data_IF_547470418436
#
_entry.id   IF_547470418436
#
_cell.length_a   1.000
_cell.length_b   1.000
_cell.length_c   1.000
_cell.angle_alpha   90.00
_cell.angle_beta   90.00
_cell.angle_gamma   90.00
#
_symmetry.space_group_name_H-M   'P 1'
#
loop_
_entity.id
_entity.type
_entity.pdbx_description
1 polymer ?
#
# COMPACT_ATOMS: atom_id res chain seq x y z
N UNK A 1 -17.96 -17.19 -10.46
CA UNK A 1 -16.60 -17.74 -10.28
C UNK A 1 -15.94 -17.47 -12.07
N UNK A 2 -14.87 -16.88 -12.01
CA UNK A 2 -14.03 -16.93 -12.96
C UNK A 2 -12.62 -17.21 -12.99
N UNK A 3 -13.25 -18.82 -14.13
CA UNK A 3 -11.46 -19.45 -13.58
C UNK A 3 -10.84 -18.63 -14.51
N UNK A 4 -9.59 -18.68 -14.24
CA UNK A 4 -8.02 -18.26 -14.90
C UNK A 4 -6.96 -19.47 -15.11
N UNK A 5 -6.82 -19.77 -16.39
CA UNK A 5 -6.06 -20.83 -16.75
C UNK A 5 -4.52 -20.69 -15.97
N UNK A 6 -4.05 -21.77 -15.27
CA UNK A 6 -3.39 -21.89 -14.89
C UNK A 6 -1.90 -21.40 -15.37
N UNK A 7 -0.85 -20.91 -14.73
CA UNK A 7 0.19 -20.87 -15.34
C UNK A 7 1.54 -21.91 -15.59
N UNK A 8 1.37 -22.95 -15.48
CA UNK A 8 2.00 -24.19 -15.73
C UNK A 8 1.47 -24.38 -17.26
N UNK A 9 2.09 -24.39 -18.22
CA UNK A 9 1.46 -24.91 -19.52
C UNK A 9 1.77 -26.65 -19.76
N UNK A 10 0.89 -26.97 -19.92
CA UNK A 10 0.50 -28.68 -20.64
C UNK A 10 0.46 -28.46 -22.37
N UNK A 11 0.10 -27.48 -23.44
CA UNK A 11 -0.09 -27.16 -24.42
C UNK A 11 0.06 -25.68 -24.52
N UNK A 12 0.64 -25.55 -26.19
CA UNK A 12 0.52 -24.51 -26.73
C UNK A 12 -0.30 -24.35 -27.72
N UNK A 13 -1.62 -23.68 -27.46
CA UNK A 13 -2.29 -23.62 -28.27
C UNK A 13 -2.38 -22.27 -29.32
N UNK A 14 -1.18 -21.51 -29.50
CA UNK A 14 -1.51 -20.30 -30.80
C UNK A 14 -0.77 -19.48 -29.94
N UNK A 15 -0.87 -17.82 -30.79
CA UNK A 15 -0.29 -16.64 -30.79
C UNK A 15 -1.20 -15.54 -30.42
N UNK A 16 -0.78 -14.85 -29.75
CA UNK A 16 -1.91 -13.86 -28.86
C UNK A 16 -0.70 -12.40 -28.77
N UNK A 17 -1.53 -11.41 -29.19
CA UNK A 17 -0.86 -9.79 -28.54
C UNK A 17 -0.63 -9.83 -26.90
N UNK A 18 0.22 -9.95 -25.98
CA UNK A 18 0.52 -9.41 -24.81
C UNK A 18 1.61 -8.53 -24.23
N UNK A 19 1.90 -8.75 -22.87
CA UNK A 19 3.22 -7.91 -22.68
C UNK A 19 3.67 -9.19 -21.67
N UNK A 20 3.75 -10.24 -22.10
CA UNK A 20 4.68 -11.34 -21.48
C UNK A 20 5.72 -11.59 -22.30
N UNK A 21 7.20 -10.78 -21.28
CA UNK A 21 8.27 -11.07 -21.61
C UNK A 21 8.85 -12.56 -21.76
N UNK A 22 8.23 -13.53 -21.32
CA UNK A 22 8.88 -14.82 -20.92
C UNK A 22 8.38 -15.84 -22.13
N UNK A 23 7.09 -15.23 -22.60
CA UNK A 23 6.45 -16.32 -23.62
C UNK A 23 6.75 -15.28 -25.01
N UNK A 24 7.41 -14.91 -25.89
CA UNK A 24 7.39 -13.69 -26.68
C UNK A 24 8.21 -14.95 -27.75
N UNK A 25 7.42 -14.33 -28.74
CA UNK A 25 7.96 -14.77 -30.12
C UNK A 25 9.31 -14.76 -30.44
N UNK A 26 10.16 -15.60 -30.87
CA UNK A 26 11.62 -15.23 -31.02
C UNK A 26 11.73 -13.72 -32.51
N UNK A 27 10.65 -13.40 -33.14
CA UNK A 27 10.81 -12.74 -33.82
C UNK A 27 11.09 -10.86 -32.83
N UNK A 28 9.82 -11.39 -31.84
CA UNK A 28 9.37 -9.99 -30.94
C UNK A 28 10.92 -9.79 -30.00
N UNK A 29 11.41 -10.84 -29.53
CA UNK A 29 12.53 -10.83 -29.17
C UNK A 29 14.00 -10.30 -30.06
N UNK A 30 14.19 -10.51 -31.25
CA UNK A 30 14.91 -9.87 -31.90
C UNK A 30 15.14 -8.24 -32.34
N UNK A 31 13.66 -7.85 -32.03
CA UNK A 31 13.46 -6.25 -32.42
C UNK A 31 14.64 -5.76 -31.18
N UNK A 32 14.47 -6.22 -29.84
CA UNK A 32 15.46 -5.59 -28.85
C UNK A 32 16.88 -5.86 -29.37
N UNK A 33 17.34 -6.79 -30.07
CA UNK A 33 18.74 -6.83 -30.29
C UNK A 33 19.12 -5.74 -31.38
N UNK A 34 18.38 -5.14 -32.06
CA UNK A 34 18.43 -4.34 -33.64
C UNK A 34 18.21 -2.48 -32.98
N UNK A 35 19.17 -1.74 -32.36
CA UNK A 35 19.18 -0.43 -31.96
C UNK A 35 18.20 0.19 -32.74
N UNK A 36 17.50 0.21 -33.70
CA UNK A 36 16.66 1.19 -34.42
C UNK A 36 15.40 0.78 -34.12
N UNK A 37 15.13 -0.45 -33.70
CA UNK A 37 13.71 -1.00 -33.56
C UNK A 37 13.87 -1.08 -31.99
N UNK A 38 14.20 -0.64 -30.97
CA UNK A 38 14.41 -0.99 -29.87
C UNK A 38 13.56 -0.16 -29.05
N UNK A 39 13.05 0.83 -29.38
CA UNK A 39 11.70 1.86 -29.10
C UNK A 39 10.98 1.76 -29.46
N UNK A 40 10.89 0.89 -30.79
CA UNK A 40 9.50 0.42 -31.02
C UNK A 40 9.15 -1.14 -30.32
N UNK A 41 10.02 -1.66 -30.07
CA UNK A 41 10.08 -3.05 -28.91
C UNK A 41 9.15 -2.45 -27.66
N UNK A 42 9.64 -1.32 -27.16
CA UNK A 42 9.16 -0.78 -25.56
C UNK A 42 8.05 0.20 -25.91
N UNK A 43 7.53 0.03 -26.84
CA UNK A 43 6.34 1.10 -27.07
C UNK A 43 5.20 -0.04 -27.24
N UNK A 44 5.36 -1.20 -27.81
CA UNK A 44 4.93 -2.28 -28.02
C UNK A 44 4.56 -2.84 -26.74
N UNK A 45 5.37 -3.26 -25.86
CA UNK A 45 5.44 -3.36 -24.76
C UNK A 45 4.51 -2.91 -24.06
N UNK A 46 4.57 -1.92 -24.02
CA UNK A 46 3.98 -0.75 -23.12
C UNK A 46 2.62 -0.89 -23.63
N UNK A 47 2.05 -0.92 -24.84
CA UNK A 47 0.48 -0.95 -25.43
C UNK A 47 0.25 -2.33 -25.39
N UNK A 48 0.86 -3.50 -25.19
CA UNK A 48 0.82 -5.21 -24.82
C UNK A 48 0.19 -5.16 -26.34
N UNK A 49 1.10 -4.94 -27.36
CA UNK A 49 1.26 -5.52 -28.95
C UNK A 49 1.59 -6.17 -29.06
N UNK A 50 2.89 -6.71 -28.34
CA UNK A 50 3.65 -7.88 -28.94
C UNK A 50 2.80 -9.00 -28.92
N UNK A 51 4.01 -9.75 -29.74
CA UNK A 51 3.27 -11.62 -29.95
C UNK A 51 4.10 -12.28 -28.88
N UNK A 52 2.91 -13.18 -28.01
CA UNK A 52 3.10 -13.95 -27.29
C UNK A 52 2.77 -15.36 -27.44
N UNK A 53 3.47 -16.61 -27.85
CA UNK A 53 2.54 -17.91 -27.46
C UNK A 53 1.56 -18.38 -26.09
N UNK A 54 0.39 -18.43 -26.68
CA UNK A 54 -0.41 -18.47 -26.30
C UNK A 54 -0.73 -20.05 -25.47
N UNK A 55 -0.73 -20.02 -24.56
CA UNK A 55 -0.85 -21.42 -23.56
C UNK A 55 -2.04 -21.82 -23.12
N UNK A 56 -3.16 -22.95 -23.53
CA UNK A 56 -4.14 -23.41 -22.95
C UNK A 56 -3.52 -24.62 -21.96
N UNK A 57 -4.04 -24.79 -20.76
CA UNK A 57 -4.22 -25.75 -19.92
C UNK A 57 -5.33 -26.17 -19.15
N UNK A 58 -6.16 -26.87 -19.71
CA UNK A 58 -7.47 -27.40 -18.83
C UNK A 58 -7.06 -27.42 -16.91
N UNK A 59 -5.44 -27.39 -16.28
CA UNK A 59 -5.34 -26.87 -15.13
C UNK A 59 -5.81 -25.88 -14.66
N UNK A 60 -7.67 -25.88 -13.70
CA UNK A 60 -8.08 -24.26 -13.27
C UNK A 60 -7.24 -23.83 -11.95
N UNK A 61 -6.41 -23.23 -11.83
CA UNK A 61 -6.02 -22.73 -10.74
C UNK A 61 -7.16 -21.85 -9.95
N UNK A 62 -7.50 -22.49 -8.70
CA UNK A 62 -8.62 -21.71 -7.56
C UNK A 62 -7.87 -20.59 -7.04
N UNK A 63 -7.56 -19.43 -8.10
CA UNK A 63 -7.28 -18.29 -7.60
C UNK A 63 -8.34 -17.72 -6.36
N UNK A 64 -7.41 -17.27 -5.42
CA UNK A 64 -8.28 -16.89 -4.10
C UNK A 64 -8.90 -15.59 -4.51
N UNK A 65 -9.67 -15.57 -5.23
CA UNK A 65 -10.28 -13.72 -5.41
C UNK A 65 -10.74 -13.42 -3.55
N UNK A 66 -9.43 -12.91 -3.19
CA UNK A 66 -9.51 -11.43 -2.22
C UNK A 66 -11.27 -11.49 -2.67
N UNK A 67 -11.75 -11.51 -2.05
CA UNK A 67 -13.28 -11.40 -1.95
C UNK A 67 -13.38 -9.70 -2.34
N UNK A 68 -13.35 -9.04 -3.27
CA UNK A 68 -13.57 -7.68 -3.55
C UNK A 68 -14.99 -7.10 -2.87
N UNK A 69 -14.69 -6.75 -1.58
CA UNK A 69 -16.04 -6.23 -1.00
C UNK A 69 -16.39 -5.47 -2.27
N UNK A 70 -17.97 -6.44 -2.20
CA UNK A 70 -18.71 -5.48 -3.44
C UNK A 70 -19.36 -4.52 -2.54
N UNK A 71 -18.00 -2.93 -2.62
CA UNK A 71 -19.39 -1.96 -3.00
C UNK A 71 -20.40 -1.80 -3.49
N UNK A 72 -21.37 -1.85 -2.35
CA UNK A 72 -22.43 -1.42 -2.59
C UNK A 72 -22.32 0.13 -3.31
N UNK A 73 -22.62 0.15 -4.55
CA UNK A 73 -23.30 1.25 -4.83
C UNK A 73 -23.54 2.49 -4.50
N UNK A 74 -22.91 2.95 -3.18
CA UNK A 74 -22.89 4.21 -3.00
C UNK A 74 -22.39 4.78 -3.81
N UNK A 75 -22.93 5.93 -4.01
CA UNK A 75 -22.17 6.86 -5.14
C UNK A 75 -20.79 7.17 -5.11
N UNK A 76 -19.86 7.53 -5.75
CA UNK A 76 -18.92 7.99 -5.89
C UNK A 76 -18.60 9.17 -5.72
N UNK A 77 -18.71 9.20 -4.06
CA UNK A 77 -18.51 10.36 -3.58
C UNK A 77 -16.83 10.58 -3.67
N UNK A 78 -16.47 12.02 -4.12
CA UNK A 78 -15.01 12.29 -4.41
C UNK A 78 -14.28 12.02 -2.70
N UNK A 79 -13.68 10.85 -3.10
CA UNK A 79 -12.81 10.44 -2.21
C UNK A 79 -11.72 11.43 -2.02
N UNK A 80 -12.14 11.59 -0.40
CA UNK A 80 -11.19 12.46 0.61
C UNK A 80 -9.71 12.49 0.08
N UNK A 81 -8.70 13.19 0.57
CA UNK A 81 -7.30 13.10 1.06
C UNK A 81 -7.46 12.26 1.95
N UNK A 82 -5.83 11.48 2.40
CA UNK A 82 -5.68 10.96 3.61
C UNK A 82 -4.27 11.32 3.81
N UNK A 83 -3.65 10.92 5.36
CA UNK A 83 -2.80 11.21 5.35
C UNK A 83 -2.30 9.70 6.31
N UNK A 84 -1.10 9.04 5.80
CA UNK A 84 -0.59 7.94 6.13
C UNK A 84 0.69 8.36 7.19
N UNK A 85 0.12 7.80 8.71
CA UNK A 85 1.30 7.73 9.67
C UNK A 85 2.25 6.38 9.42
N UNK A 86 3.39 6.04 9.26
CA UNK A 86 4.17 5.13 9.70
C UNK A 86 4.95 5.13 10.99
N UNK A 87 5.13 4.15 11.49
CA UNK A 87 5.87 3.95 12.56
C UNK A 87 7.30 3.53 12.23
N UNK A 88 8.12 4.49 12.50
CA UNK A 88 10.15 3.98 12.20
C UNK A 88 10.81 3.52 13.23
N UNK A 89 9.95 3.22 14.33
CA UNK A 89 10.76 2.31 15.88
C UNK A 89 11.50 1.68 14.94
N UNK A 90 12.71 0.35 16.55
CA UNK A 90 13.48 0.05 16.33
C UNK A 90 12.10 -1.43 16.03
N UNK A 91 11.15 -1.61 17.08
CA UNK A 91 10.29 -2.93 17.27
C UNK A 91 9.39 -2.86 15.62
N UNK A 92 9.40 -1.87 15.09
CA UNK A 92 9.28 -1.86 13.85
C UNK A 92 9.48 -2.67 12.38
N UNK A 93 11.25 -2.81 13.69
CA UNK A 93 12.65 -3.24 12.36
C UNK A 93 12.04 -4.60 11.54
N UNK A 94 12.81 -5.09 10.59
CA UNK A 94 13.03 -6.39 10.00
C UNK A 94 11.42 -6.26 9.05
N UNK A 95 10.81 -7.56 9.60
CA UNK A 95 9.63 -8.16 8.28
C UNK A 95 8.41 -6.97 8.53
N UNK A 96 8.49 -6.18 9.93
CA UNK A 96 7.61 -5.46 10.06
C UNK A 96 7.66 -3.80 9.07
N UNK A 97 8.57 -3.61 8.78
CA UNK A 97 9.15 -2.30 8.13
C UNK A 97 9.17 -2.99 6.89
N UNK A 98 9.40 -3.92 6.42
CA UNK A 98 9.07 -4.83 4.84
C UNK A 98 7.65 -4.72 4.77
N UNK A 99 6.20 -5.08 5.51
CA UNK A 99 5.39 -4.97 5.47
C UNK A 99 4.66 -3.39 5.47
N UNK A 100 5.50 -2.31 6.53
CA UNK A 100 4.78 -1.04 6.50
C UNK A 100 5.14 -0.30 5.46
N UNK A 101 6.38 -0.76 4.83
CA UNK A 101 6.51 -0.02 4.01
C UNK A 101 6.21 -0.31 2.18
N UNK A 102 5.52 -1.66 2.23
CA UNK A 102 4.70 -2.47 1.20
C UNK A 102 3.34 -1.98 1.26
N UNK A 103 2.43 -1.73 2.55
CA UNK A 103 0.86 -0.75 2.77
C UNK A 103 1.12 0.95 2.27
N UNK A 104 2.35 1.02 2.55
CA UNK A 104 2.51 2.70 2.71
C UNK A 104 2.72 2.52 1.04
N UNK A 105 3.58 1.62 0.05
CA UNK A 105 3.57 1.54 -1.51
C UNK A 105 1.80 1.31 -1.82
N UNK A 106 0.88 0.53 -1.40
CA UNK A 106 -0.10 -0.03 -1.82
C UNK A 106 -0.83 1.35 -1.98
N UNK A 107 -0.81 2.04 -0.49
CA UNK A 107 -1.70 2.96 -0.04
C UNK A 107 -1.44 4.27 -1.08
N UNK A 108 -0.13 4.38 -1.50
CA UNK A 108 0.15 5.57 -2.47
C UNK A 108 -0.34 5.48 -3.86
N UNK A 109 -0.02 3.62 -4.55
CA UNK A 109 -0.67 3.43 -5.71
C UNK A 109 -1.86 3.75 -5.90
N UNK A 110 -2.82 3.42 -4.62
CA UNK A 110 -4.11 3.71 -4.83
C UNK A 110 -4.37 5.63 -4.82
N UNK A 111 -3.95 6.40 -4.12
CA UNK A 111 -3.94 7.56 -4.31
C UNK A 111 -3.36 8.44 -5.51
N UNK A 112 -2.40 7.67 -6.26
CA UNK A 112 -2.40 8.01 -7.88
C UNK A 112 -3.46 7.42 -8.56
N UNK A 113 -3.73 6.38 -8.23
CA UNK A 113 -4.58 5.57 -9.51
C UNK A 113 -6.39 6.95 -9.20
N UNK A 114 -6.51 7.00 -7.90
CA UNK A 114 -7.58 8.07 -8.32
C UNK A 114 -7.64 9.21 -7.60
N UNK A 115 -6.11 10.26 -8.30
CA UNK A 115 -6.13 11.45 -8.22
C UNK A 115 -6.36 12.23 -6.76
N UNK A 116 -5.83 11.24 -5.56
CA UNK A 116 -6.21 11.56 -4.19
C UNK A 116 -4.81 12.46 -3.80
N UNK A 117 -5.26 13.46 -3.21
CA UNK A 117 -3.60 13.52 -2.56
C UNK A 117 -3.52 13.07 -0.87
N UNK A 118 -2.14 12.47 -1.09
CA UNK A 118 -1.27 11.72 -0.09
C UNK A 118 -0.35 12.53 0.88
N UNK A 119 -0.78 12.78 2.09
CA UNK A 119 0.56 12.86 2.55
C UNK A 119 1.28 12.04 3.63
N UNK A 120 2.42 11.78 3.37
CA UNK A 120 3.21 10.67 4.37
C UNK A 120 4.11 11.47 5.01
N UNK A 121 3.44 10.43 6.81
CA UNK A 121 4.12 11.15 7.73
C UNK A 121 5.41 10.04 8.39
N UNK A 122 6.63 9.82 8.75
CA UNK A 122 7.65 8.94 8.97
C UNK A 122 7.44 9.69 10.24
N UNK A 123 7.35 8.89 11.91
CA UNK A 123 7.73 9.33 12.71
C UNK A 123 8.55 7.66 13.35
N UNK A 124 9.65 8.89 14.67
CA UNK A 124 10.37 7.93 15.49
C UNK A 124 10.01 8.80 16.73
N UNK A 125 11.34 9.60 16.69
CA UNK A 125 11.87 10.58 17.80
C UNK A 125 11.52 11.96 17.02
N UNK A 126 12.02 11.95 15.56
CA UNK A 126 11.16 12.99 15.20
C UNK A 126 10.39 12.50 14.09
N UNK A 127 9.94 13.73 13.19
CA UNK A 127 8.58 13.53 12.69
C UNK A 127 9.70 14.05 11.24
N UNK A 128 9.63 13.08 10.04
CA UNK A 128 9.43 13.40 8.59
C UNK A 128 8.34 13.09 7.72
N UNK A 129 8.59 14.15 7.28
CA UNK A 129 7.15 14.36 6.50
C UNK A 129 7.75 14.12 4.73
N UNK A 130 6.91 13.63 4.19
CA UNK A 130 7.01 13.64 2.34
C UNK A 130 5.20 14.31 1.95
N UNK A 131 5.12 14.95 1.23
CA UNK A 131 3.83 15.38 0.69
C UNK A 131 4.30 14.92 -0.81
N UNK A 132 3.22 13.81 -1.41
CA UNK A 132 3.56 13.35 -2.81
C UNK A 132 2.56 14.20 -3.30
N UNK A 133 3.28 15.39 -4.03
CA UNK A 133 2.65 16.13 -5.06
C UNK A 133 3.46 15.77 -6.56
N UNK A 134 2.37 15.48 -7.42
CA UNK A 134 3.08 15.06 -8.54
C UNK A 134 4.58 15.28 -9.43
N UNK A 135 5.00 15.82 -9.37
CA UNK A 135 6.44 16.64 -9.55
C UNK A 135 7.34 16.05 -8.84
N UNK A 136 7.13 15.51 -7.87
CA UNK A 136 8.18 15.33 -6.58
C UNK A 136 8.11 14.01 -6.49
N UNK A 137 7.22 13.29 -6.44
CA UNK A 137 6.34 12.05 -5.49
C UNK A 137 7.76 10.93 -5.31
N UNK A 138 8.10 11.03 -6.71
CA UNK A 138 8.91 9.12 -7.06
C UNK A 138 9.70 9.34 -5.99
N UNK A 139 10.98 10.47 -5.81
CA UNK A 139 11.72 10.92 -5.45
C UNK A 139 11.93 10.60 -3.86
N UNK A 140 10.65 11.14 -3.51
CA UNK A 140 10.44 10.84 -2.22
C UNK A 140 10.32 9.60 -1.57
N UNK A 141 9.19 9.06 -2.11
CA UNK A 141 8.80 7.99 -2.12
C UNK A 141 9.87 6.67 -1.98
N UNK A 142 11.22 7.28 -3.39
CA UNK A 142 12.27 6.04 -3.04
C UNK A 142 13.17 6.12 -1.93
N UNK A 143 13.40 7.42 -1.54
CA UNK A 143 13.79 8.02 0.01
C UNK A 143 13.04 7.36 1.42
N UNK A 144 12.03 7.20 1.36
CA UNK A 144 11.10 6.33 2.16
C UNK A 144 11.77 4.84 1.79
N UNK A 145 11.36 4.36 0.88
CA UNK A 145 11.68 2.83 0.95
C UNK A 145 13.31 2.58 1.21
N UNK A 146 13.83 3.60 0.72
CA UNK A 146 15.24 3.68 1.16
C UNK A 146 15.79 3.51 2.70
N UNK A 147 14.98 4.06 3.43
CA UNK A 147 15.40 4.10 4.91
C UNK A 147 14.61 2.78 5.99
N UNK A 148 16.15 2.97 7.07
CA UNK A 148 15.72 2.14 7.91
C UNK A 148 15.36 2.39 9.02
N UNK A 149 14.01 1.65 9.69
CA UNK A 149 13.26 1.68 10.87
C UNK A 149 14.53 1.71 11.75
N UNK A 150 15.06 2.70 13.09
CA UNK A 150 15.88 2.82 13.29
C UNK A 150 15.72 4.00 14.69
N UNK A 151 14.43 3.49 15.59
CA UNK A 151 14.71 5.10 16.49
C UNK A 151 13.62 4.52 17.25
N UNK A 152 13.06 5.76 18.45
CA UNK A 152 12.33 5.39 19.65
C UNK A 152 10.82 5.65 19.05
N UNK A 153 9.84 6.02 19.64
CA UNK A 153 8.69 5.57 19.23
C UNK A 153 7.95 7.12 19.92
N UNK A 154 7.45 8.52 19.13
CA UNK A 154 6.51 9.42 19.79
C UNK A 154 5.16 9.23 19.07
N UNK A 155 4.14 8.82 18.83
CA UNK A 155 2.78 8.52 18.84
C UNK A 155 2.35 9.73 19.12
N UNK A 156 2.29 10.14 19.92
CA UNK A 156 1.54 11.47 20.85
C UNK A 156 2.12 12.81 20.24
N UNK A 157 3.05 13.45 19.50
CA UNK A 157 3.85 13.96 18.67
C UNK A 157 3.30 13.83 17.16
N UNK A 158 3.09 12.56 16.87
CA UNK A 158 2.60 12.12 15.49
C UNK A 158 1.43 12.67 15.66
N UNK A 159 0.27 11.97 16.36
CA UNK A 159 -1.03 12.63 16.04
C UNK A 159 -1.58 13.81 16.52
N UNK A 160 -0.80 14.65 17.17
CA UNK A 160 -0.73 16.16 17.28
C UNK A 160 -0.50 16.97 15.79
N UNK A 161 0.78 16.16 14.99
CA UNK A 161 1.10 17.10 14.05
C UNK A 161 0.09 16.43 12.84
N UNK A 162 -0.44 15.39 13.19
CA UNK A 162 -2.01 15.12 12.24
C UNK A 162 -3.01 15.76 12.62
N UNK A 163 -3.34 15.74 13.35
CA UNK A 163 -4.57 17.07 13.95
C UNK A 163 -3.87 18.27 13.27
N UNK A 164 -3.03 18.64 13.29
CA UNK A 164 -2.51 20.37 12.83
C UNK A 164 -2.98 20.06 11.35
N UNK A 165 -2.53 18.81 11.21
CA UNK A 165 -2.49 18.74 9.39
C UNK A 165 -3.86 19.01 8.64
N UNK A 166 -4.71 18.15 9.91
CA UNK A 166 -5.97 17.66 9.27
C UNK A 166 -6.83 19.49 9.48
N UNK A 167 -6.40 19.97 10.11
CA UNK A 167 -7.05 21.29 10.61
C UNK A 167 -6.54 22.24 9.47
N UNK A 168 -6.00 22.16 8.44
CA UNK A 168 -5.73 22.79 7.19
C UNK A 168 -7.03 23.08 5.81
N UNK A 169 -6.99 23.51 5.72
CA UNK A 169 -8.30 23.68 4.55
C UNK A 169 -8.22 22.59 3.25
N UNK A 170 -7.38 22.54 3.09
CA UNK A 170 -6.80 21.34 2.18
C UNK A 170 -6.69 20.34 2.56
N UNK A 171 -7.45 19.45 3.59
CA UNK A 171 -7.10 18.83 4.69
C UNK A 171 -8.28 18.07 5.66
N UNK A 172 -9.38 19.08 5.58
CA UNK A 172 -10.38 19.44 6.10
C UNK A 172 -11.42 17.80 6.07
N UNK A 173 -11.21 17.29 5.06
CA UNK A 173 -12.46 15.88 4.89
C UNK A 173 -11.43 15.06 4.89
N UNK A 174 -9.56 15.09 5.17
CA UNK A 174 -8.19 14.01 5.54
C UNK A 174 -9.38 12.36 6.16
N UNK A 175 -8.85 11.35 6.02
CA UNK A 175 -8.90 10.39 6.99
C UNK A 175 -7.31 10.16 7.26
N UNK A 176 -7.06 9.43 8.45
CA UNK A 176 -5.70 9.54 9.20
C UNK A 176 -5.25 8.04 8.93
N UNK A 177 -4.41 7.24 8.75
CA UNK A 177 -4.14 5.67 8.28
C UNK A 177 -3.14 5.84 9.46
N UNK A 178 -2.58 5.45 10.58
CA UNK A 178 -1.42 5.10 10.96
C UNK A 178 -0.96 3.49 11.59
N UNK A 179 0.00 3.48 11.14
CA UNK A 179 0.45 2.06 10.87
C UNK A 179 1.96 1.71 11.71
N UNK A 180 1.21 0.90 12.81
CA UNK A 180 2.32 1.04 14.00
C UNK A 180 2.30 -0.12 14.69
N UNK A 181 3.04 -0.91 15.37
CA UNK A 181 2.89 -2.19 16.21
C UNK A 181 2.22 -1.85 17.34
N UNK A 182 2.25 -0.30 17.89
CA UNK A 182 1.38 0.12 18.70
C UNK A 182 1.87 -0.28 20.37
N UNK A 183 3.11 -0.93 20.20
CA UNK A 183 3.94 -1.15 21.73
C UNK A 183 4.52 0.57 22.15
N UNK A 184 3.84 1.27 22.46
CA UNK A 184 3.70 3.23 22.55
C UNK A 184 3.54 3.38 23.81
N UNK A 185 3.95 4.15 24.41
CA UNK A 185 4.30 4.81 25.37
C UNK A 185 2.25 5.22 25.90
N UNK A 186 1.86 5.64 26.62
CA UNK A 186 0.26 5.96 26.78
C UNK A 186 0.41 7.29 26.51
N UNK A 187 -0.76 7.47 25.98
CA UNK A 187 -0.90 9.03 25.25
C UNK A 187 -1.48 9.87 26.11
N UNK A 188 -1.24 11.53 26.49
CA UNK A 188 -1.48 12.42 26.85
C UNK A 188 -3.13 12.45 26.50
N UNK A 189 -3.98 13.01 27.69
CA UNK A 189 -5.38 12.89 27.97
C UNK A 189 -5.58 14.36 26.63
N UNK A 190 -5.07 15.18 26.67
CA UNK A 190 -5.01 16.26 25.68
C UNK A 190 -5.64 15.63 24.32
N UNK A 191 -4.02 14.98 23.95
CA UNK A 191 -3.91 14.39 22.27
C UNK A 191 -5.22 13.40 22.09
N UNK A 192 -5.55 12.72 23.28
CA UNK A 192 -7.16 11.90 22.89
C UNK A 192 -8.23 12.76 23.07
N UNK A 193 -8.46 14.34 23.39
CA UNK A 193 -9.16 14.84 23.60
C UNK A 193 -9.47 15.57 22.06
N UNK A 194 -8.12 15.84 21.33
CA UNK A 194 -8.06 16.44 19.93
C UNK A 194 -8.64 15.59 18.68
N UNK A 195 -8.16 14.38 19.15
CA UNK A 195 -8.32 13.17 18.24
C UNK A 195 -10.03 13.09 18.20
N UNK A 196 -10.70 13.23 19.21
CA UNK A 196 -11.82 12.74 19.20
C UNK A 196 -12.67 13.99 19.01
N UNK A 197 -12.02 15.61 19.19
CA UNK A 197 -13.01 16.56 18.55
C UNK A 197 -13.05 16.62 16.84
N UNK A 198 -11.67 16.23 16.40
CA UNK A 198 -11.60 15.89 15.07
C UNK A 198 -12.63 15.00 14.42
N UNK A 199 -13.10 13.54 15.14
CA UNK A 199 -13.64 12.78 14.74
C UNK A 199 -15.31 13.10 14.97
N UNK A 200 -15.53 13.86 16.06
CA UNK A 200 -16.71 14.39 15.79
C UNK A 200 -17.22 15.82 15.27
N UNK A 201 -15.91 16.76 15.41
CA UNK A 201 -16.63 17.78 14.51
C UNK A 201 -16.91 17.96 13.17
N UNK A 202 -15.84 17.23 12.46
CA UNK A 202 -15.41 17.08 11.26
C UNK A 202 -15.50 15.96 10.67
N UNK A 203 -16.16 14.63 11.24
CA UNK A 203 -16.38 13.10 10.57
C UNK A 203 -15.65 12.83 9.87
N UNK A 204 -13.80 13.23 10.64
CA UNK A 204 -12.73 12.76 10.19
C UNK A 204 -12.44 11.30 10.63
N UNK A 205 -11.39 10.53 10.19
CA UNK A 205 -11.93 9.12 10.20
C UNK A 205 -10.20 8.52 10.84
N UNK A 206 -9.98 7.96 11.93
CA UNK A 206 -8.66 7.51 11.97
C UNK A 206 -8.75 5.62 12.33
N UNK A 207 -7.89 5.42 11.64
CA UNK A 207 -7.73 3.97 11.09
C UNK A 207 -6.36 3.76 11.87
N UNK A 208 -6.32 2.55 12.54
CA UNK A 208 -5.38 1.68 13.19
C UNK A 208 -4.63 0.77 11.92
N UNK A 209 -3.46 0.27 11.57
CA UNK A 209 -3.09 -1.06 10.80
C UNK A 209 -2.07 -1.51 11.92
N UNK A 210 -2.63 -2.61 13.20
CA UNK A 210 -1.83 -2.91 14.06
C UNK A 210 -1.04 -3.98 13.50
N UNK A 211 0.32 -3.78 13.73
CA UNK A 211 1.51 -4.78 13.15
C UNK A 211 1.86 -6.00 13.66
N UNK A 212 0.76 -6.07 15.06
CA UNK A 212 1.24 -7.23 16.25
C UNK A 212 0.38 -7.12 16.78
N UNK A 213 0.39 -8.21 17.72
CA UNK A 213 -0.66 -8.50 18.82
C UNK A 213 -0.50 -7.75 19.99
N UNK A 214 0.35 -6.94 20.14
CA UNK A 214 0.87 -6.56 21.50
C UNK A 214 0.64 -5.19 21.27
N UNK A 215 -0.17 -4.66 20.83
CA UNK A 215 -1.21 -3.15 20.83
C UNK A 215 -1.70 -2.92 21.98
N UNK A 216 -1.34 -1.95 22.97
CA UNK A 216 -1.61 -1.22 23.84
C UNK A 216 -3.67 -1.53 23.86
N UNK A 217 -4.20 -2.04 24.55
CA UNK A 217 -5.74 -1.95 23.97
C UNK A 217 -6.33 -0.10 24.69
N UNK A 218 -5.76 0.09 25.57
CA UNK A 218 -6.14 1.36 25.74
C UNK A 218 -6.29 2.79 24.57
N UNK A 219 -4.73 2.82 23.88
CA UNK A 219 -4.36 3.31 22.43
C UNK A 219 -5.51 3.01 21.11
N UNK A 220 -5.55 1.45 21.44
CA UNK A 220 -6.77 1.32 20.09
C UNK A 220 -8.04 1.86 20.08
N UNK A 221 -8.58 1.81 20.96
CA UNK A 221 -9.47 2.72 21.75
C UNK A 221 -9.95 4.02 21.18
N UNK A 222 -8.85 4.66 20.26
CA UNK A 222 -8.92 5.58 19.76
C UNK A 222 -9.29 5.98 18.59
N UNK A 223 -9.38 4.80 17.79
CA UNK A 223 -9.22 4.48 16.66
C UNK A 223 -10.74 4.76 16.06
N UNK A 224 -11.01 4.92 14.82
CA UNK A 224 -12.40 4.31 14.52
C UNK A 224 -12.54 2.96 13.92
N UNK A 225 -11.34 2.88 13.10
CA UNK A 225 -11.35 1.20 12.85
C UNK A 225 -9.74 0.72 13.02
N UNK A 226 -9.64 -0.87 13.01
CA UNK A 226 -8.35 -1.22 13.57
C UNK A 226 -8.35 -2.28 12.46
N UNK A 227 -7.43 -2.50 11.74
CA UNK A 227 -6.74 -3.71 11.06
C UNK A 227 -5.80 -4.11 11.95
N UNK A 228 -5.88 -5.40 12.09
CA UNK A 228 -4.61 -6.32 12.64
C UNK A 228 -4.15 -7.43 11.65
N UNK A 229 -2.97 -6.77 11.43
CA UNK A 229 -1.91 -7.43 10.03
C UNK A 229 -1.01 -8.64 11.04
N UNK A 230 -1.18 -9.68 11.34
CA UNK A 230 -0.46 -10.50 11.93
C UNK A 230 0.99 -10.93 11.10
N UNK A 231 1.89 -10.51 11.86
CA UNK A 231 4.03 -10.40 11.34
C UNK A 231 4.14 -11.49 11.84
N UNK A 232 3.32 -12.76 12.78
CA UNK A 232 4.00 -13.87 13.57
C UNK A 232 4.71 -14.74 13.01
N UNK A 233 5.62 -15.07 13.16
CA UNK A 233 6.35 -16.51 12.54
C UNK A 233 5.49 -17.52 12.06
N UNK A 234 4.63 -18.39 13.27
CA UNK A 234 3.42 -19.17 12.88
C UNK A 234 3.18 -18.89 12.06
N UNK A 235 2.24 -17.56 11.53
CA UNK A 235 1.44 -17.27 10.51
C UNK A 235 2.05 -17.19 9.06
N UNK A 236 3.32 -16.38 9.28
CA UNK A 236 4.23 -16.39 8.44
C UNK A 236 4.47 -17.58 7.57
N UNK A 237 4.75 -18.62 8.25
CA UNK A 237 4.97 -20.30 7.91
C UNK A 237 3.98 -20.89 7.23
N UNK A 238 2.65 -21.03 8.11
CA UNK A 238 1.22 -21.16 7.57
C UNK A 238 0.80 -20.22 6.20
N UNK A 239 1.24 -19.29 5.91
CA UNK A 239 0.67 -18.38 4.36
C UNK A 239 1.36 -19.16 3.06
N UNK A 240 3.30 -19.24 3.78
CA UNK A 240 4.04 -19.92 3.11
C UNK A 240 3.74 -21.19 2.56
N UNK A 241 3.33 -21.74 3.42
CA UNK A 241 2.43 -23.57 3.11
C UNK A 241 0.88 -23.53 2.29
N UNK A 242 0.36 -22.51 1.98
CA UNK A 242 -0.78 -22.38 1.73
C UNK A 242 -0.84 -21.70 0.17
N UNK A 243 0.15 -21.97 0.23
CA UNK A 243 0.94 -21.05 -1.68
C UNK A 243 0.94 -22.06 -2.12
#
# INVERSE_FOLDING_TARGET
>A
MVRVPATLPEEVNGVHQSDDILRLLPPELATLGIEELELEFYRRLLEKQLLSYRLQGDAWQEKLMIRQVTYQQQDQQPRGPFIVCVDTSGSMGGFNEQCAKAFCLALLRIALADNRRCYIMLFANQIVHYELTAASGIEQAVRFLGQHFRGGTDLAACLSATVGKMAESGWFDADAVIISDFIAQRLPDEVIKKVKQQQQSHQQRFHAVAMSAYGKPGIMRIFDHIWRFDTGLKSRLMRRWRR
#
